data_IF_599973799622
#
_entry.id   IF_599973799622
#
_cell.length_a   1.000
_cell.length_b   1.000
_cell.length_c   1.000
_cell.angle_alpha   90.00
_cell.angle_beta   90.00
_cell.angle_gamma   90.00
#
_symmetry.space_group_name_H-M   'P 1'
#
loop_
_entity.id
_entity.type
_entity.pdbx_description
1 polymer ?
#
# COMPACT_ATOMS: atom_id res chain seq x y z
N UNK A 1 -6.65 20.28 26.75
CA UNK A 1 -7.51 21.78 26.01
C UNK A 1 -8.33 22.11 26.99
N UNK A 2 -8.54 23.47 27.16
CA UNK A 2 -9.64 24.44 27.60
C UNK A 2 -10.60 24.42 26.66
N UNK A 3 -11.69 23.92 27.46
CA UNK A 3 -12.99 24.23 26.59
C UNK A 3 -13.39 24.93 25.83
N UNK A 4 -12.77 25.76 26.28
CA UNK A 4 -13.50 27.65 25.68
C UNK A 4 -12.83 28.13 24.45
N UNK A 5 -11.88 27.32 24.43
CA UNK A 5 -11.07 27.20 23.30
C UNK A 5 -11.09 25.93 21.88
N UNK A 6 -11.62 25.03 22.70
CA UNK A 6 -12.53 24.34 21.51
C UNK A 6 -13.98 24.58 21.38
N UNK A 7 -14.88 25.33 21.71
CA UNK A 7 -15.60 25.17 21.59
C UNK A 7 -15.78 27.02 20.63
N UNK A 8 -14.33 27.62 20.76
CA UNK A 8 -14.64 29.11 19.75
C UNK A 8 -13.81 28.46 18.89
N UNK A 9 -13.53 27.17 18.23
CA UNK A 9 -12.34 26.90 16.81
C UNK A 9 -13.22 26.65 16.01
N UNK A 10 -13.07 26.86 14.54
CA UNK A 10 -13.19 25.95 13.57
C UNK A 10 -12.28 24.27 13.83
N UNK A 11 -13.51 23.52 14.20
CA UNK A 11 -12.77 22.17 13.91
C UNK A 11 -12.38 21.11 13.02
N UNK A 12 -11.31 21.39 12.53
CA UNK A 12 -11.09 20.56 11.35
C UNK A 12 -10.30 19.13 11.89
N UNK A 13 -11.10 18.20 11.70
CA UNK A 13 -10.43 16.30 12.07
C UNK A 13 -9.85 15.86 10.89
N UNK A 14 -8.40 15.76 10.67
CA UNK A 14 -8.09 15.05 9.94
C UNK A 14 -7.74 13.43 9.93
N UNK A 15 -8.87 13.00 9.82
CA UNK A 15 -9.04 11.06 10.40
C UNK A 15 -8.28 10.76 9.13
N UNK A 16 -8.12 9.27 9.11
CA UNK A 16 -7.22 8.46 7.88
C UNK A 16 -8.49 7.94 6.74
N UNK A 17 -8.55 7.94 5.77
CA UNK A 17 -9.28 7.25 4.86
C UNK A 17 -9.82 5.99 5.31
N UNK A 18 -10.93 6.05 5.37
CA UNK A 18 -11.70 4.49 5.83
C UNK A 18 -11.76 3.12 4.94
N UNK A 19 -11.58 3.56 3.59
CA UNK A 19 -11.77 2.16 2.69
C UNK A 19 -10.14 2.37 2.05
N UNK A 20 -10.36 1.06 1.29
CA UNK A 20 -9.01 1.08 0.49
C UNK A 20 -8.91 1.66 -0.82
N UNK A 21 -9.73 2.47 -1.01
CA UNK A 21 -9.65 3.39 -2.94
C UNK A 21 -9.29 4.75 -2.34
N UNK A 22 -9.41 5.34 -1.03
CA UNK A 22 -9.26 6.48 -0.71
C UNK A 22 -7.84 6.18 0.02
N UNK A 23 -7.38 4.82 1.04
CA UNK A 23 -6.00 5.04 1.15
C UNK A 23 -5.29 4.83 -0.10
N UNK A 24 -5.52 4.26 -1.41
CA UNK A 24 -4.88 3.98 -2.91
C UNK A 24 -4.63 5.30 -3.12
N UNK A 25 -5.83 5.97 -3.30
CA UNK A 25 -5.54 7.36 -4.01
C UNK A 25 -4.61 8.20 -3.18
N UNK A 26 -4.63 8.26 -1.66
CA UNK A 26 -3.77 9.12 -0.88
C UNK A 26 -2.36 8.66 -0.85
N UNK A 27 -2.31 7.27 -1.24
CA UNK A 27 -0.65 7.27 -1.21
C UNK A 27 -0.24 7.09 -2.91
N UNK A 28 -0.79 6.72 -4.18
CA UNK A 28 -0.61 7.53 -4.71
C UNK A 28 -0.32 8.74 -4.93
N UNK A 29 -1.00 9.57 -5.18
CA UNK A 29 -0.96 10.84 -5.03
C UNK A 29 0.32 12.01 -4.67
N UNK A 30 1.48 10.84 -3.50
CA UNK A 30 2.36 11.62 -2.95
C UNK A 30 3.40 11.47 -4.30
N UNK A 31 2.95 10.09 -5.56
CA UNK A 31 4.05 10.42 -6.33
C UNK A 31 3.77 11.03 -7.75
N UNK A 32 4.75 12.24 -7.82
CA UNK A 32 4.22 13.22 -8.76
C UNK A 32 4.90 12.67 -10.18
N UNK A 33 4.87 13.77 -11.32
CA UNK A 33 5.51 13.19 -12.18
C UNK A 33 6.80 13.29 -12.33
N UNK A 34 7.21 14.39 -11.83
CA UNK A 34 9.14 14.39 -11.42
C UNK A 34 9.55 12.81 -11.40
N UNK A 35 8.88 12.48 -10.67
CA UNK A 35 9.52 11.29 -9.93
C UNK A 35 9.51 9.99 -10.80
N UNK A 36 8.00 9.93 -12.10
CA UNK A 36 8.18 9.31 -12.99
C UNK A 36 9.01 9.37 -14.13
N UNK A 37 9.21 10.90 -14.20
CA UNK A 37 10.64 10.78 -15.10
C UNK A 37 11.51 10.61 -14.71
N UNK A 38 11.97 11.06 -13.63
CA UNK A 38 13.34 10.49 -13.18
C UNK A 38 13.68 8.50 -13.35
N UNK A 39 12.34 7.83 -13.18
CA UNK A 39 12.78 6.76 -13.09
C UNK A 39 12.63 6.44 -14.67
N UNK A 40 12.25 7.24 -15.82
CA UNK A 40 12.49 7.03 -17.56
C UNK A 40 14.15 6.39 -17.98
N UNK A 41 14.92 7.48 -16.63
CA UNK A 41 16.85 6.42 -16.85
C UNK A 41 17.28 5.20 -16.54
N UNK A 42 16.25 4.21 -15.87
CA UNK A 42 16.10 3.07 -15.73
C UNK A 42 15.11 2.10 -16.07
N UNK A 43 15.00 0.90 -15.23
CA UNK A 43 13.86 0.12 -15.74
C UNK A 43 12.32 0.42 -15.48
N UNK A 44 12.09 1.48 -16.47
CA UNK A 44 10.70 2.09 -16.32
C UNK A 44 9.32 1.46 -15.77
N UNK A 45 9.44 -0.04 -16.42
CA UNK A 45 8.58 -0.38 -16.40
C UNK A 45 8.26 -1.35 -15.16
N UNK A 46 8.86 -1.81 -15.08
CA UNK A 46 9.39 -2.57 -13.01
C UNK A 46 9.19 -1.56 -12.33
N UNK A 47 9.42 -0.34 -12.43
CA UNK A 47 9.49 0.83 -11.48
C UNK A 47 7.65 1.14 -11.20
N UNK A 48 7.21 1.11 -12.89
CA UNK A 48 5.84 1.59 -12.25
C UNK A 48 5.06 0.38 -11.85
N UNK A 49 5.22 -0.80 -12.32
CA UNK A 49 4.69 -1.77 -11.33
C UNK A 49 5.24 -1.75 -10.18
N UNK A 50 6.84 -1.99 -9.62
CA UNK A 50 6.77 -2.22 -8.15
C UNK A 50 6.23 -1.29 -7.36
N UNK A 51 6.47 0.25 -8.07
CA UNK A 51 5.71 1.39 -7.17
C UNK A 51 4.30 1.39 -7.02
N UNK A 52 3.36 0.83 -7.94
CA UNK A 52 2.10 0.29 -7.51
C UNK A 52 2.16 -0.48 -6.92
N UNK A 53 2.72 -1.88 -7.01
CA UNK A 53 2.46 -2.99 -6.01
C UNK A 53 2.68 -2.32 -4.92
N UNK A 54 3.94 -1.27 -4.43
CA UNK A 54 4.27 -0.99 -2.64
C UNK A 54 3.12 -0.05 -2.36
N UNK A 55 2.09 0.35 -3.18
CA UNK A 55 1.20 1.33 -2.73
C UNK A 55 -0.09 0.82 -2.39
N UNK A 56 -0.42 -0.34 -3.42
CA UNK A 56 -1.00 -1.27 -3.19
C UNK A 56 -0.78 -1.90 -1.30
N UNK A 57 0.54 -2.30 -1.52
CA UNK A 57 1.12 -2.93 0.12
C UNK A 57 0.71 -1.93 1.00
N UNK A 58 1.01 -0.88 0.78
CA UNK A 58 0.76 0.40 1.88
C UNK A 58 -0.85 0.35 2.29
N UNK A 59 -1.56 0.59 1.77
CA UNK A 59 -2.87 0.99 1.94
C UNK A 59 -3.63 -0.34 2.16
N UNK A 60 -3.33 -1.68 1.92
CA UNK A 60 -3.93 -2.82 2.46
C UNK A 60 -3.28 -2.44 4.17
N UNK A 61 -2.57 -2.83 4.37
CA UNK A 61 -2.36 -3.07 5.79
C UNK A 61 -2.30 -1.48 6.41
N UNK A 62 -2.66 -0.74 5.80
CA UNK A 62 -3.27 0.77 6.98
C UNK A 62 -4.47 0.01 7.09
N UNK A 63 -5.43 -0.14 5.84
CA UNK A 63 -6.92 -0.73 5.92
C UNK A 63 -7.10 -2.21 6.71
N UNK A 64 -6.82 -2.76 6.70
CA UNK A 64 -6.16 -3.86 7.90
C UNK A 64 -7.04 -3.35 9.22
N UNK A 65 -6.02 -2.16 9.79
CA UNK A 65 -6.87 -1.64 11.12
C UNK A 65 -8.01 -1.04 11.47
N UNK A 66 -8.74 -1.71 10.67
CA UNK A 66 -9.96 -1.19 10.79
C UNK A 66 -11.08 -2.54 11.05
N UNK A 67 -10.24 -3.77 11.44
CA UNK A 67 -10.64 -5.20 11.62
C UNK A 67 -10.19 -5.34 12.98
N UNK A 68 -9.96 -3.91 13.64
CA UNK A 68 -9.09 -4.42 15.25
C UNK A 68 -7.86 -5.31 15.38
N UNK A 69 -8.27 -6.07 16.23
CA UNK A 69 -7.30 -7.50 16.69
C UNK A 69 -7.15 -7.86 15.66
N UNK A 70 -7.98 -8.84 14.94
CA UNK A 70 -7.84 -9.40 13.91
C UNK A 70 -7.18 -8.67 12.61
N UNK A 71 -7.23 -7.54 12.47
CA UNK A 71 -6.24 -6.64 11.86
C UNK A 71 -4.84 -6.95 11.98
N UNK A 72 -4.55 -6.33 13.48
CA UNK A 72 -3.04 -6.44 13.85
C UNK A 72 -3.32 -6.53 15.61
N UNK A 73 -2.76 -7.41 15.74
CA UNK A 73 -2.64 -7.85 17.78
C UNK A 73 -2.11 -6.30 18.27
N UNK A 74 -1.63 -5.56 17.73
CA UNK A 74 -1.12 -4.64 18.59
C UNK A 74 -1.22 -2.82 17.04
N UNK A 75 -1.96 -1.68 17.71
CA UNK A 75 -1.85 -0.45 16.76
C UNK A 75 -0.51 -0.21 16.44
N UNK A 76 -0.08 -0.59 14.86
CA UNK A 76 1.04 -0.18 14.68
C UNK A 76 0.97 1.23 14.18
N UNK A 77 1.60 2.16 14.16
CA UNK A 77 1.58 3.58 13.41
C UNK A 77 2.36 3.46 12.01
N UNK A 78 1.83 2.93 10.84
CA UNK A 78 2.73 2.87 9.95
C UNK A 78 2.08 4.68 9.05
N UNK A 79 3.31 5.12 8.68
CA UNK A 79 2.64 6.50 7.65
C UNK A 79 3.52 6.52 6.46
N UNK A 80 3.19 7.76 5.54
CA UNK A 80 3.65 8.26 4.05
C UNK A 80 4.98 8.21 4.45
N UNK A 81 5.64 8.19 5.37
CA UNK A 81 7.56 8.45 5.26
C UNK A 81 7.66 6.95 5.21
N UNK A 82 7.30 5.91 5.63
CA UNK A 82 7.76 4.67 5.24
C UNK A 82 7.16 4.51 3.81
N UNK A 83 6.08 4.88 3.32
CA UNK A 83 6.26 4.84 1.39
C UNK A 83 6.90 5.51 0.76
N UNK A 84 7.25 6.46 0.87
CA UNK A 84 7.96 7.30 0.57
C UNK A 84 9.31 7.04 0.20
N UNK A 85 10.11 6.78 1.70
CA UNK A 85 11.45 6.16 1.98
C UNK A 85 11.63 4.88 0.61
N UNK A 86 10.15 3.93 0.63
CA UNK A 86 10.27 2.69 0.62
C UNK A 86 10.49 2.56 -1.19
N UNK A 87 9.82 4.16 -2.12
CA UNK A 87 9.94 4.29 -3.25
C UNK A 87 11.26 5.21 -3.81
N UNK A 88 11.76 5.32 -2.86
CA UNK A 88 13.33 6.02 -2.98
C UNK A 88 14.39 4.83 -2.99
N UNK A 89 14.17 4.11 -2.01
CA UNK A 89 14.63 2.39 -2.18
C UNK A 89 14.33 1.70 -3.72
N UNK A 90 13.31 1.76 -3.82
CA UNK A 90 12.97 1.31 -5.40
C UNK A 90 13.79 1.97 -6.27
N UNK A 91 13.80 2.94 -6.25
CA UNK A 91 14.00 3.71 -7.33
C UNK A 91 15.94 3.37 -7.51
N UNK A 92 16.80 3.78 -6.17
CA UNK A 92 18.18 3.42 -6.02
C UNK A 92 18.17 1.76 -6.33
N UNK A 93 17.43 1.17 -6.27
CA UNK A 93 17.93 -0.31 -6.52
C UNK A 93 17.69 -0.62 -8.07
N UNK A 94 17.05 -0.07 -8.95
CA UNK A 94 16.32 -0.23 -10.45
C UNK A 94 17.01 0.80 -10.74
N UNK A 95 18.21 1.27 -10.33
CA UNK A 95 19.11 2.32 -11.07
C UNK A 95 20.19 1.63 -11.28
N UNK A 96 20.67 0.67 -9.76
CA UNK A 96 22.06 0.29 -9.25
C UNK A 96 22.13 -1.08 -10.22
N UNK A 97 21.37 -2.08 -10.31
CA UNK A 97 21.38 -3.46 -10.22
C UNK A 97 20.50 -3.66 -11.79
N UNK A 98 21.68 -4.86 -12.20
CA UNK A 98 21.30 -5.15 -13.53
C UNK A 98 19.78 -6.09 -13.76
N UNK A 99 19.57 -6.73 -12.77
CA UNK A 99 18.30 -7.41 -12.21
C UNK A 99 17.53 -6.78 -10.98
N UNK A 100 15.78 -6.80 -11.26
CA UNK A 100 15.17 -6.86 -10.12
C UNK A 100 15.73 -7.55 -9.05
N UNK A 101 16.09 -7.23 -7.61
CA UNK A 101 16.29 -7.77 -6.41
C UNK A 101 15.09 -8.06 -5.72
N UNK A 102 14.03 -8.79 -6.13
CA UNK A 102 12.67 -8.81 -5.55
C UNK A 102 13.14 -9.15 -4.17
N UNK A 103 13.81 -10.48 -3.82
CA UNK A 103 14.29 -10.73 -2.46
C UNK A 103 14.95 -9.40 -1.27
N UNK A 104 15.58 -8.66 -1.69
CA UNK A 104 16.33 -7.54 -1.04
C UNK A 104 15.19 -6.37 -0.65
N UNK A 105 14.47 -6.48 -2.13
CA UNK A 105 13.11 -4.97 -1.39
C UNK A 105 12.21 -6.05 -0.18
N UNK A 106 11.88 -7.08 -0.40
CA UNK A 106 10.69 -7.65 -0.15
C UNK A 106 11.64 -7.71 1.37
N UNK A 107 12.81 -7.80 1.86
CA UNK A 107 13.17 -8.22 3.15
C UNK A 107 13.79 -6.42 3.83
N UNK A 108 13.98 -5.51 3.05
CA UNK A 108 13.69 -4.07 3.50
C UNK A 108 12.62 -3.59 3.53
N UNK A 109 11.61 -4.16 3.46
CA UNK A 109 10.15 -3.69 3.48
C UNK A 109 9.51 -4.27 4.98
N UNK A 110 9.88 -5.11 4.64
CA UNK A 110 9.44 -6.47 5.46
C UNK A 110 9.87 -6.61 7.24
N UNK A 111 11.19 -6.30 6.85
CA UNK A 111 12.29 -6.52 8.05
C UNK A 111 12.61 -4.93 8.71
N UNK A 112 13.04 -4.66 7.77
CA UNK A 112 13.21 -2.65 8.16
C UNK A 112 12.36 -1.70 8.15
N UNK A 113 11.68 -1.64 6.94
CA UNK A 113 10.92 -0.46 7.13
C UNK A 113 9.47 -0.56 7.83
N UNK A 114 8.50 -1.22 7.22
CA UNK A 114 7.63 -1.43 7.72
C UNK A 114 7.59 -2.55 8.96
N UNK A 115 8.84 -3.35 8.67
CA UNK A 115 8.98 -4.33 10.01
C UNK A 115 9.54 -4.16 11.39
N UNK A 116 10.50 -2.35 10.90
CA UNK A 116 10.85 -1.97 12.74
C UNK A 116 10.06 -1.67 13.51
N UNK A 117 8.59 -1.16 12.62
CA UNK A 117 7.36 -0.84 13.87
C UNK A 117 6.21 -2.22 14.16
N UNK A 118 6.51 -2.95 13.62
CA UNK A 118 5.80 -4.73 13.89
C UNK A 118 6.66 -5.62 14.92
N UNK A 119 6.17 -5.25 16.01
CA UNK A 119 6.50 -6.07 17.46
C UNK A 119 6.55 -7.66 17.90
N UNK A 120 4.98 -7.99 16.93
CA UNK A 120 4.22 -9.46 17.24
C UNK A 120 4.89 -10.00 16.08
N UNK A 121 5.35 -11.30 16.35
CA UNK A 121 5.96 -12.16 15.49
C UNK A 121 4.73 -12.64 14.09
N UNK A 122 3.55 -12.98 14.99
CA UNK A 122 2.75 -13.04 13.53
C UNK A 122 2.20 -12.26 13.11
N UNK A 123 2.10 -10.92 13.57
CA UNK A 123 2.09 -9.62 12.70
C UNK A 123 3.13 -9.48 11.37
N UNK A 124 4.08 -9.81 11.70
CA UNK A 124 5.85 -10.23 11.07
C UNK A 124 5.48 -10.60 10.05
N UNK A 125 4.79 -12.17 10.20
CA UNK A 125 4.86 -13.45 9.39
C UNK A 125 3.73 -12.71 7.94
N UNK A 126 2.39 -11.97 9.04
CA UNK A 126 1.32 -11.19 7.92
C UNK A 126 2.03 -10.42 6.74
N UNK A 127 2.73 -9.51 7.32
CA UNK A 127 2.89 -8.43 6.69
C UNK A 127 4.38 -8.33 5.84
N UNK A 128 4.85 -9.41 6.06
CA UNK A 128 6.10 -10.62 5.17
C UNK A 128 5.51 -11.20 4.22
N UNK A 129 4.08 -11.88 4.45
CA UNK A 129 3.26 -12.71 2.84
C UNK A 129 2.73 -11.72 2.42
N UNK A 130 2.53 -10.04 2.58
CA UNK A 130 1.54 -9.56 1.70
C UNK A 130 3.08 -9.06 0.34
N UNK A 131 3.94 -8.60 1.07
CA UNK A 131 5.10 -8.45 0.04
C UNK A 131 5.14 -9.14 -0.31
N UNK A 132 5.57 -10.54 -0.06
CA UNK A 132 5.80 -12.28 -0.84
C UNK A 132 4.65 -12.22 -1.90
N UNK A 133 3.33 -11.95 -1.41
CA UNK A 133 2.67 -11.93 -2.86
C UNK A 133 2.33 -10.46 -4.03
N UNK A 134 2.71 -9.48 -3.33
CA UNK A 134 2.69 -8.14 -4.10
C UNK A 134 4.24 -7.81 -4.74
N UNK A 135 5.05 -8.14 -4.54
CA UNK A 135 6.58 -8.15 -5.01
C UNK A 135 7.71 -9.30 -5.17
N UNK A 136 6.75 -9.18 -6.37
CA UNK A 136 6.95 -10.53 -7.48
C UNK A 136 7.00 -9.97 -9.30
N UNK A 137 8.13 -10.89 -9.91
CA UNK A 137 7.99 -10.93 -11.30
C UNK A 137 6.81 -10.92 -11.55
N UNK A 138 5.73 -11.65 -11.21
CA UNK A 138 4.35 -11.14 -11.77
C UNK A 138 3.47 -10.23 -12.00
N UNK A 139 3.89 -9.28 -11.26
CA UNK A 139 3.50 -8.24 -10.91
C UNK A 139 3.50 -7.43 -12.53
N UNK A 140 4.53 -7.18 -13.42
CA UNK A 140 4.43 -7.23 -14.77
C UNK A 140 3.53 -7.68 -15.05
N UNK A 141 2.67 -8.95 -15.39
CA UNK A 141 2.07 -9.75 -16.14
C UNK A 141 0.74 -9.82 -15.47
N UNK A 142 -0.45 -9.07 -14.99
CA UNK A 142 -1.33 -8.88 -14.91
C UNK A 142 -1.79 -9.68 -13.95
N UNK A 143 -1.20 -9.58 -12.37
CA UNK A 143 -1.51 -10.11 -11.41
C UNK A 143 -2.19 -9.77 -10.50
N UNK A 144 -2.76 -10.92 -9.69
CA UNK A 144 -3.89 -10.68 -8.62
C UNK A 144 -3.24 -9.41 -7.41
N UNK A 145 -3.95 -8.69 -7.65
CA UNK A 145 -3.25 -6.91 -6.42
C UNK A 145 -4.14 -7.28 -5.32
N UNK A 146 -5.28 -7.77 -4.90
CA UNK A 146 -5.78 -7.96 -3.89
C UNK A 146 -5.92 -9.59 -3.22
N UNK A 147 -6.42 -9.95 -1.78
CA UNK A 147 -6.20 -11.32 -1.63
C UNK A 147 -7.45 -11.66 -2.53
N UNK A 148 -8.96 -10.63 -2.61
CA UNK A 148 -10.01 -11.30 -3.57
C UNK A 148 -9.37 -11.22 -5.07
N UNK A 149 -10.46 -12.08 -5.66
CA UNK A 149 -10.63 -11.87 -7.36
C UNK A 149 -11.06 -10.48 -7.67
N UNK A 150 -10.30 -9.69 -8.23
CA UNK A 150 -11.14 -8.72 -9.24
C UNK A 150 -10.62 -7.76 -9.66
N UNK A 151 -9.23 -7.25 -8.98
CA UNK A 151 -8.34 -6.22 -9.01
C UNK A 151 -6.81 -6.60 -9.39
N UNK A 152 -5.93 -6.29 -10.66
CA UNK A 152 -5.74 -6.87 -11.43
C UNK A 152 -4.01 -5.76 -11.10
N UNK A 153 -3.03 -6.34 -11.78
CA UNK A 153 -2.12 -4.89 -12.01
C UNK A 153 -2.02 -4.34 -13.50
N UNK A 154 -2.23 -3.38 -13.43
CA UNK A 154 -1.98 -2.32 -14.21
C UNK A 154 -0.76 -3.07 -15.25
N UNK A 155 -1.18 -2.71 -17.14
CA UNK A 155 -0.01 -3.03 -17.60
C UNK A 155 1.03 -1.78 -17.54
N UNK A 156 2.56 -1.96 -17.15
CA UNK A 156 3.12 -1.63 -17.02
C UNK A 156 3.51 -0.24 -18.84
N UNK A 157 3.85 -1.20 -19.75
CA UNK A 157 3.98 -0.90 -20.68
C UNK A 157 2.72 0.47 -21.01
N UNK A 158 1.82 -0.16 -21.24
CA UNK A 158 0.47 1.02 -21.17
C UNK A 158 0.16 2.07 -20.81
N UNK A 159 0.08 2.29 -19.38
CA UNK A 159 -0.07 2.87 -18.77
C UNK A 159 0.85 4.13 -17.96
N UNK A 160 0.66 5.21 -18.23
CA UNK A 160 1.40 6.27 -17.80
C UNK A 160 0.87 6.95 -16.36
N UNK A 161 1.39 7.69 -15.86
CA UNK A 161 1.34 8.06 -14.46
C UNK A 161 -0.25 8.18 -14.29
N UNK A 162 -1.23 9.18 -15.00
CA UNK A 162 -2.30 9.33 -15.09
C UNK A 162 -3.37 8.00 -15.00
N UNK A 163 -3.12 7.48 -15.78
CA UNK A 163 -3.86 6.32 -16.06
C UNK A 163 -4.11 5.43 -14.89
N UNK A 164 -2.64 5.44 -13.71
CA UNK A 164 -3.02 4.76 -12.75
C UNK A 164 -4.34 5.90 -11.74
N UNK A 165 -3.75 6.63 -11.94
CA UNK A 165 -4.59 7.68 -11.18
C UNK A 165 -6.53 7.05 -11.33
N UNK A 166 -6.91 7.42 -12.53
CA UNK A 166 -7.96 7.00 -12.89
C UNK A 166 -8.17 5.11 -13.15
N UNK A 167 -7.06 4.28 -13.06
CA UNK A 167 -7.48 2.96 -12.79
C UNK A 167 -7.84 2.68 -11.52
N UNK A 168 -7.29 3.15 -10.29
CA UNK A 168 -7.86 2.95 -9.18
C UNK A 168 -9.36 3.56 -8.92
N UNK A 169 -9.41 4.39 -9.46
CA UNK A 169 -11.00 5.05 -9.76
C UNK A 169 -12.01 4.22 -10.69
N UNK A 170 -11.46 3.63 -11.59
CA UNK A 170 -12.91 2.50 -12.44
C UNK A 170 -12.32 1.09 -11.92
N UNK A 171 -11.63 0.62 -11.92
CA UNK A 171 -11.28 -0.63 -11.67
C UNK A 171 -11.34 -1.21 -10.47
N UNK A 172 -11.11 -0.30 -9.51
CA UNK A 172 -11.57 -1.07 -7.73
C UNK A 172 -12.55 -1.06 -7.83
N UNK A 173 -13.08 -2.72 -7.27
CA UNK A 173 -13.85 -2.86 -6.65
C UNK A 173 -14.76 -2.72 -5.57
N UNK A 174 -15.77 -2.52 -4.79
CA UNK A 174 -16.56 -2.34 -3.44
C UNK A 174 -15.52 -3.21 -2.72
N UNK A 175 -14.88 -2.69 -1.54
CA UNK A 175 -14.27 -3.19 -0.60
C UNK A 175 -15.09 -4.22 0.38
N UNK A 176 -14.15 -5.33 0.06
CA UNK A 176 -14.80 -6.31 0.90
C UNK A 176 -13.59 -7.42 1.33
N UNK A 177 -14.04 -7.99 2.87
CA UNK A 177 -12.31 -8.49 3.96
C UNK A 177 -11.81 -9.40 3.03
N UNK A 178 -12.37 -9.85 2.17
CA UNK A 178 -11.54 -10.87 1.27
C UNK A 178 -10.51 -10.69 0.53
N UNK A 179 -10.62 -8.62 0.10
CA UNK A 179 -9.05 -8.56 -0.12
C UNK A 179 -7.98 -8.06 0.60
N UNK A 180 -8.43 -7.76 2.07
CA UNK A 180 -7.50 -7.94 2.66
C UNK A 180 -7.13 -9.19 3.62
N UNK A 181 -7.59 -10.60 2.75
CA UNK A 181 -7.61 -11.58 3.01
C UNK A 181 -8.04 -12.46 4.66
N UNK A 182 -9.04 -11.68 5.15
CA UNK A 182 -10.13 -11.89 5.56
C UNK A 182 -11.16 -13.19 5.32
N UNK A 183 -11.76 -13.97 6.34
CA UNK A 183 -12.80 -14.39 6.19
C UNK A 183 -14.20 -13.62 6.34
N UNK A 184 -15.27 -13.64 4.57
CA UNK A 184 -16.20 -12.74 5.20
C UNK A 184 -16.77 -12.67 6.21
N UNK A 185 -17.30 -13.24 7.11
CA UNK A 185 -17.35 -12.81 8.52
C UNK A 185 -17.00 -12.10 9.42
N UNK A 186 -15.91 -11.29 9.09
CA UNK A 186 -14.80 -10.38 9.64
C UNK A 186 -15.47 -9.05 9.20
N UNK A 187 -16.48 -8.93 8.25
CA UNK A 187 -17.41 -7.53 8.00
C UNK A 187 -18.69 -7.39 8.74
N UNK A 188 -19.03 -8.57 9.65
CA UNK A 188 -20.27 -9.22 10.65
C UNK A 188 -19.83 -7.85 11.93
N UNK A 189 -18.44 -8.60 12.40
CA UNK A 189 -18.17 -7.81 13.67
C UNK A 189 -17.06 -6.37 13.73
N UNK A 190 -17.01 -5.54 12.20
CA UNK A 190 -16.93 -4.44 12.05
C UNK A 190 -17.86 -3.54 11.85
N UNK A 191 -19.28 -4.49 11.59
CA UNK A 191 -20.65 -3.14 11.27
C UNK A 191 -21.39 -3.56 12.67
N UNK A 192 -20.84 -4.48 13.72
CA UNK A 192 -22.02 -4.27 14.88
C UNK A 192 -20.87 -3.66 16.05
N UNK A 193 -20.01 -3.08 15.89
CA UNK A 193 -19.10 -2.34 16.80
C UNK A 193 -18.82 -0.80 16.33
#
# INVERSE_FOLDING_TARGET
MPESILQNAIKVSNESPQDLKANLRRAFSKFDETRFEAAKSHKYQEFKALLFGLVMFHSLILGRKKFGSQGWSRNYNFNDGDLTICADVLHNYLSKYEKVPYADLRYIYGEIMYGGHITDDWDRRTNNTYLKILIRPEILSNMQLTCAMGYKSPDPNKFERESYERYIEEKLPAEIPQMFGFHPNAEIGYLTN
#
